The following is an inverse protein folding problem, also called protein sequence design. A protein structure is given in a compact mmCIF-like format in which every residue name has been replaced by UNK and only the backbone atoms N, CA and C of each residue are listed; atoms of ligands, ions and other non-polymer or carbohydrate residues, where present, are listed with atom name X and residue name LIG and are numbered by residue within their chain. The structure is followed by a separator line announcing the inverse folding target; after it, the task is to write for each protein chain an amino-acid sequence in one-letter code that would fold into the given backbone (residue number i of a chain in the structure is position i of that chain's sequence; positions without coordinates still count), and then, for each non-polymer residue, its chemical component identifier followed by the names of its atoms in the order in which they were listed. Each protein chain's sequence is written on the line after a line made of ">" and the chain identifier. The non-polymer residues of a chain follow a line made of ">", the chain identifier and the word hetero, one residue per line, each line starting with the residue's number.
data_IF_064020830725
#
_entry.id   IF_064020830725
#
_cell.length_a   1.000
_cell.length_b   1.000
_cell.length_c   1.000
_cell.angle_alpha   90.00
_cell.angle_beta   90.00
_cell.angle_gamma   90.00
#
_symmetry.space_group_name_H-M   'P 1'
#
loop_
_entity.id
_entity.type
_entity.pdbx_description
1 polymer ?
#
# COMPACT_ATOMS: atom_id res chain seq x y z
N UNK A 1 -68.51 0.80 -4.97
CA UNK A 1 -68.01 1.15 -3.83
C UNK A 1 -67.52 0.05 -2.72
N UNK A 2 -66.36 -0.28 -2.75
CA UNK A 2 -64.99 0.03 -3.16
C UNK A 2 -63.78 -0.89 -2.59
N UNK A 3 -63.53 -1.89 -3.88
CA UNK A 3 -62.93 -2.96 -3.42
C UNK A 3 -61.36 -3.13 -4.66
N UNK A 4 -61.04 -1.69 -4.18
CA UNK A 4 -59.63 -1.08 -4.63
C UNK A 4 -58.58 -0.43 -3.82
N UNK A 5 -58.86 -1.03 -2.61
CA UNK A 5 -57.48 -0.32 -1.64
C UNK A 5 -56.65 -1.57 -1.19
N UNK A 6 -56.71 -2.44 -0.82
CA UNK A 6 -55.51 -3.87 -0.67
C UNK A 6 -54.65 -4.10 -1.20
N UNK A 7 -54.92 -4.34 -2.46
CA UNK A 7 -53.62 -4.28 -3.60
C UNK A 7 -52.44 -3.60 -3.65
N UNK A 8 -52.06 -2.15 -3.43
CA UNK A 8 -51.09 -1.35 -3.57
C UNK A 8 -50.33 -1.22 -2.19
N UNK A 9 -50.97 -1.43 -1.36
CA UNK A 9 -50.14 -1.79 -0.09
C UNK A 9 -48.93 -2.97 0.06
N UNK A 10 -49.59 -4.04 -0.35
CA UNK A 10 -48.52 -5.28 -0.46
C UNK A 10 -47.50 -5.45 -1.93
N UNK A 11 -47.70 -4.28 -2.84
CA UNK A 11 -46.58 -4.37 -3.80
C UNK A 11 -45.16 -3.48 -3.61
N UNK A 12 -46.00 -2.40 -2.93
CA UNK A 12 -45.13 -1.34 -2.43
C UNK A 12 -43.87 -1.60 -1.45
N UNK A 13 -44.14 -2.74 -0.46
CA UNK A 13 -43.45 -3.56 0.51
C UNK A 13 -42.37 -4.21 0.34
N UNK A 14 -42.26 -5.19 -0.81
CA UNK A 14 -41.61 -5.99 -1.45
C UNK A 14 -40.38 -5.77 -2.29
N UNK A 15 -40.31 -4.07 -2.78
CA UNK A 15 -39.77 -3.62 -3.59
C UNK A 15 -38.45 -2.69 -3.12
N UNK A 16 -38.40 -2.36 -1.71
CA UNK A 16 -37.59 -1.90 -0.99
C UNK A 16 -36.05 -2.55 -0.15
N UNK A 17 -36.47 -3.83 -0.44
CA UNK A 17 -35.08 -4.45 0.04
C UNK A 17 -33.95 -4.62 -1.23
N UNK A 18 -34.41 -3.69 -1.76
CA UNK A 18 -33.23 -4.16 -3.01
C UNK A 18 -32.38 -2.98 -3.11
N UNK A 19 -31.52 -3.01 -2.59
CA UNK A 19 -30.42 -2.35 -2.51
C UNK A 19 -29.90 -0.79 -3.31
N UNK A 20 -30.47 0.31 -2.98
CA UNK A 20 -30.00 1.31 -3.19
C UNK A 20 -28.57 1.16 -2.82
N UNK A 21 -27.77 1.14 -3.91
CA UNK A 21 -26.15 1.13 -3.15
C UNK A 21 -26.66 2.82 -3.18
N UNK A 22 -26.22 3.38 -2.01
CA UNK A 22 -26.51 4.99 -1.97
C UNK A 22 -25.83 5.49 -2.01
N UNK A 23 -25.05 6.10 -3.64
CA UNK A 23 -23.60 6.71 -3.65
C UNK A 23 -23.24 7.65 -2.34
N UNK A 24 -22.26 6.85 -1.69
CA UNK A 24 -22.14 7.53 -0.40
C UNK A 24 -21.45 8.86 -0.70
N UNK A 25 -21.86 10.14 -0.05
CA UNK A 25 -20.98 11.37 -0.43
C UNK A 25 -19.40 10.73 -0.30
N UNK A 26 -18.72 11.46 -1.18
CA UNK A 26 -17.08 11.15 -1.46
C UNK A 26 -16.86 12.72 -0.33
N UNK A 27 -15.68 12.22 0.53
CA UNK A 27 -15.13 13.13 1.00
C UNK A 27 -14.71 14.22 0.13
N UNK A 28 -14.08 15.43 0.25
CA UNK A 28 -13.31 16.20 -0.42
C UNK A 28 -11.84 16.37 -0.25
N UNK A 29 -11.41 16.66 -1.09
CA UNK A 29 -9.70 16.48 -0.60
C UNK A 29 -9.55 17.40 0.81
N UNK A 30 -9.95 18.60 0.60
CA UNK A 30 -9.94 19.28 2.56
C UNK A 30 -10.00 18.29 3.46
N UNK A 31 -10.83 17.92 3.16
CA UNK A 31 -11.06 16.39 4.23
C UNK A 31 -10.31 15.43 4.91
N UNK A 32 -10.09 15.18 3.24
CA UNK A 32 -9.15 13.67 3.52
C UNK A 32 -7.66 14.12 3.68
N UNK A 33 -7.10 15.09 3.43
CA UNK A 33 -5.63 16.33 3.56
C UNK A 33 -5.80 15.74 5.27
N UNK A 34 -6.90 16.41 5.67
CA UNK A 34 -6.87 16.68 7.34
C UNK A 34 -6.44 15.06 8.04
N UNK A 35 -7.62 14.59 7.61
CA UNK A 35 -7.83 13.13 8.29
C UNK A 35 -5.98 12.24 7.79
N UNK A 36 -5.78 12.66 6.33
CA UNK A 36 -4.30 11.71 6.47
C UNK A 36 -3.33 12.22 7.18
N UNK A 37 -3.27 13.92 7.33
CA UNK A 37 -1.92 14.22 8.74
C UNK A 37 -2.02 13.99 9.70
N UNK A 38 -3.35 13.08 10.17
CA UNK A 38 -3.74 12.66 11.36
C UNK A 38 -3.25 11.89 11.45
N UNK A 39 -3.63 10.39 10.63
CA UNK A 39 -3.11 9.01 10.09
C UNK A 39 -1.59 9.26 10.29
N UNK A 40 -0.68 9.86 9.19
CA UNK A 40 0.85 10.06 9.22
C UNK A 40 1.68 10.27 10.89
N UNK A 41 0.47 11.07 11.70
CA UNK A 41 1.31 11.16 12.86
C UNK A 41 1.05 9.94 13.69
N UNK A 42 -0.03 9.21 13.85
CA UNK A 42 -0.27 8.32 14.31
C UNK A 42 0.36 6.96 13.88
N UNK A 43 0.75 6.34 12.41
CA UNK A 43 1.36 5.88 11.96
C UNK A 43 3.02 5.90 12.63
N UNK A 44 3.68 6.89 12.14
CA UNK A 44 5.15 7.30 12.96
C UNK A 44 5.16 6.59 14.12
N UNK A 45 3.95 7.46 14.94
CA UNK A 45 3.97 6.75 16.68
C UNK A 45 4.18 5.26 16.79
N UNK A 46 3.59 4.60 15.74
CA UNK A 46 3.55 3.09 16.17
C UNK A 46 5.00 2.46 15.30
N UNK A 47 5.90 3.07 14.71
CA UNK A 47 7.24 2.26 14.56
C UNK A 47 7.84 2.77 16.14
N UNK A 48 9.05 1.58 16.36
CA UNK A 48 9.40 1.41 17.45
C UNK A 48 10.94 1.78 16.85
N UNK A 49 10.84 2.61 17.29
CA UNK A 49 12.86 3.79 16.35
C UNK A 49 13.49 3.73 17.56
N UNK A 50 14.73 3.19 16.91
CA UNK A 50 15.73 2.31 18.24
C UNK A 50 17.29 4.08 18.04
N UNK A 51 16.58 4.41 17.20
CA UNK A 51 17.77 5.98 16.96
C UNK A 51 17.16 6.31 17.94
N UNK A 52 18.03 7.73 18.38
CA UNK A 52 17.86 8.92 18.82
C UNK A 52 16.59 9.82 18.72
N UNK A 53 15.04 10.06 19.37
CA UNK A 53 14.05 10.46 18.88
C UNK A 53 14.40 11.89 17.83
N UNK A 54 15.58 12.70 18.08
CA UNK A 54 16.49 13.46 17.02
C UNK A 54 16.48 13.70 15.76
N UNK A 55 17.03 12.15 15.35
CA UNK A 55 17.54 11.49 14.45
C UNK A 55 16.54 11.62 13.08
N UNK A 56 17.16 11.84 12.07
CA UNK A 56 15.78 11.90 10.32
C UNK A 56 15.46 10.43 10.27
N UNK A 57 13.79 10.43 10.08
CA UNK A 57 13.69 9.32 10.06
C UNK A 57 12.96 9.30 8.43
N UNK A 58 12.80 8.33 7.62
CA UNK A 58 11.93 8.13 6.57
C UNK A 58 10.84 6.86 6.35
N UNK A 59 9.85 7.52 6.25
CA UNK A 59 8.71 6.74 5.76
C UNK A 59 7.97 6.85 4.26
N UNK A 60 7.46 5.78 3.68
CA UNK A 60 7.33 6.11 2.04
C UNK A 60 5.38 5.78 2.34
N UNK A 61 4.80 5.95 1.17
CA UNK A 61 3.90 4.96 0.86
C UNK A 61 4.01 4.81 -0.63
N UNK A 62 2.49 3.37 -0.70
CA UNK A 62 3.09 2.94 -1.93
C UNK A 62 1.05 3.66 -2.22
N UNK A 63 0.79 3.79 -3.60
CA UNK A 63 -0.77 4.15 -3.88
C UNK A 63 -0.92 2.94 -4.56
N UNK A 64 -2.04 2.32 -4.06
CA UNK A 64 -3.44 1.31 -4.94
C UNK A 64 -4.09 2.34 -5.57
N UNK A 65 -4.70 1.91 -6.97
CA UNK A 65 -5.35 2.28 -7.78
C UNK A 65 -6.83 1.83 -7.85
N UNK A 66 -8.56 1.97 -6.88
CA UNK A 66 -8.90 1.41 -7.20
C UNK A 66 -9.79 1.29 -8.58
N UNK A 67 -10.01 0.14 -9.20
CA UNK A 67 -10.47 0.23 -10.77
C UNK A 67 -11.72 0.77 -10.33
N UNK A 68 -12.58 1.11 -11.52
CA UNK A 68 -13.62 2.27 -11.29
C UNK A 68 -15.10 1.12 -11.09
N UNK A 69 -15.02 0.07 -11.63
CA UNK A 69 -15.72 -0.79 -11.71
C UNK A 69 -16.10 -1.29 -10.44
N UNK A 70 -14.50 -1.58 -9.60
CA UNK A 70 -14.63 -2.48 -8.25
C UNK A 70 -15.30 -1.42 -7.03
N UNK A 71 -14.93 0.27 -7.35
CA UNK A 71 -14.97 1.15 -6.00
C UNK A 71 -16.21 0.77 -5.32
N UNK A 72 -17.66 0.32 -5.90
CA UNK A 72 -18.67 0.63 -4.71
C UNK A 72 -18.28 -0.81 -4.14
N UNK A 73 -17.96 -2.17 -4.51
CA UNK A 73 -17.74 -3.45 -3.76
C UNK A 73 -16.52 -3.06 -2.59
N UNK A 74 -15.49 -2.12 -3.40
CA UNK A 74 -14.14 -1.94 -2.42
C UNK A 74 -14.47 -1.19 -1.59
N UNK A 75 -15.30 0.00 -1.25
CA UNK A 75 -15.52 0.87 -0.26
C UNK A 75 -16.79 0.21 0.60
N UNK A 76 -17.59 -0.78 -0.09
CA UNK A 76 -19.02 -1.64 0.74
C UNK A 76 -18.01 -2.32 1.67
N UNK A 77 -17.08 -3.58 1.30
CA UNK A 77 -15.86 -3.94 1.75
C UNK A 77 -15.00 -3.37 2.96
N UNK A 78 -14.97 -2.57 2.68
CA UNK A 78 -13.87 -1.40 3.40
C UNK A 78 -14.40 -0.84 4.39
N UNK A 79 -15.62 0.23 4.85
CA UNK A 79 -16.40 0.77 5.40
C UNK A 79 -17.32 -0.48 6.58
N UNK A 80 -17.98 -1.58 5.80
CA UNK A 80 -18.14 -3.03 6.40
C UNK A 80 -17.52 -3.21 7.75
N UNK A 81 -16.10 -3.45 7.37
CA UNK A 81 -15.05 -4.03 7.85
C UNK A 81 -13.99 -2.97 8.82
N UNK A 82 -14.47 -2.22 8.91
CA UNK A 82 -13.47 -0.71 9.44
C UNK A 82 -12.93 -0.67 10.15
N UNK A 83 -13.28 -1.25 11.44
CA UNK A 83 -13.07 -1.61 12.74
C UNK A 83 -11.75 -2.49 12.57
N UNK A 84 -11.77 -3.95 12.02
CA UNK A 84 -10.75 -4.45 11.58
C UNK A 84 -10.08 -4.22 10.63
N UNK A 85 -10.10 -3.70 9.73
CA UNK A 85 -9.28 -3.42 8.71
C UNK A 85 -8.35 -1.89 9.42
N UNK A 86 -8.26 -1.74 10.35
CA UNK A 86 -7.66 -0.44 11.30
C UNK A 86 -7.16 -0.80 12.38
N UNK A 87 -6.56 -2.13 12.29
CA UNK A 87 -6.05 -2.72 13.00
C UNK A 87 -4.73 -3.09 12.60
N UNK A 88 -4.62 -2.46 11.30
CA UNK A 88 -3.76 -2.68 9.92
C UNK A 88 -2.97 -0.90 10.00
N UNK A 89 -1.99 -0.91 10.89
CA UNK A 89 -2.01 0.68 11.31
C UNK A 89 -1.05 1.78 9.83
N UNK A 90 -0.65 0.59 9.13
CA UNK A 90 -0.12 1.17 7.79
C UNK A 90 -0.74 1.42 6.56
N UNK A 91 -2.03 1.32 6.51
CA UNK A 91 -3.52 1.66 5.15
C UNK A 91 -4.17 2.83 5.54
N UNK A 92 -4.36 3.85 4.59
CA UNK A 92 -5.53 4.72 4.59
C UNK A 92 -5.90 4.84 3.20
N UNK A 93 -7.28 4.84 3.13
CA UNK A 93 -7.63 5.00 2.06
C UNK A 93 -8.14 6.50 1.86
N UNK A 94 -7.84 7.00 0.90
CA UNK A 94 -7.66 8.59 0.07
C UNK A 94 -8.90 7.97 -0.54
N UNK A 95 -10.32 8.47 -0.13
CA UNK A 95 -11.29 8.38 -0.88
C UNK A 95 -11.84 9.29 -1.99
N UNK A 96 -11.28 10.73 -1.60
CA UNK A 96 -10.90 11.56 -2.65
C UNK A 96 -10.39 11.16 -4.21
N UNK A 97 -9.27 10.57 -3.69
CA UNK A 97 -8.73 9.83 -4.96
C UNK A 97 -8.81 8.86 -5.21
N UNK A 98 -9.71 8.09 -4.59
CA UNK A 98 -9.99 6.66 -4.85
C UNK A 98 -8.91 5.74 -5.01
N UNK A 99 -8.22 5.74 -3.72
CA UNK A 99 -6.55 5.20 -3.38
C UNK A 99 -5.85 4.97 -2.31
N UNK A 100 -5.98 3.59 -2.41
CA UNK A 100 -5.42 2.99 -1.15
C UNK A 100 -4.27 3.42 -0.78
N UNK A 101 -3.82 4.19 0.16
CA UNK A 101 -2.00 4.11 0.74
C UNK A 101 -1.78 3.30 1.17
N UNK A 102 -0.46 2.48 0.99
CA UNK A 102 0.24 1.60 2.26
C UNK A 102 1.56 2.29 2.48
N UNK A 103 1.55 2.52 3.95
CA UNK A 103 2.62 3.21 4.13
C UNK A 103 3.87 2.12 4.94
N UNK A 104 5.26 2.41 5.32
CA UNK A 104 5.68 1.74 5.35
C UNK A 104 7.17 2.50 6.07
N UNK A 105 8.15 1.96 6.80
CA UNK A 105 9.74 2.38 6.86
C UNK A 105 10.13 2.34 5.72
N UNK A 106 11.12 3.15 5.03
CA UNK A 106 12.14 3.15 3.98
C UNK A 106 12.88 2.41 4.12
N UNK A 107 12.73 1.18 4.88
CA UNK A 107 14.35 0.33 5.28
C UNK A 107 15.22 -0.05 4.20
N UNK A 108 17.04 0.22 4.69
CA UNK A 108 17.63 -0.12 3.64
C UNK A 108 17.85 0.74 2.80
N UNK A 109 17.20 2.53 2.43
CA UNK A 109 17.18 3.02 1.67
C UNK A 109 18.63 3.32 1.28
N UNK A 110 18.94 3.91 0.56
CA UNK A 110 20.26 4.91 0.27
C UNK A 110 20.08 6.25 -0.31
N UNK A 111 20.91 7.18 0.47
CA UNK A 111 20.46 8.47 0.99
C UNK A 111 21.53 9.19 0.18
N UNK A 112 21.82 9.87 -0.82
CA UNK A 112 22.73 11.10 -0.91
C UNK A 112 22.46 12.33 0.10
N UNK A 113 23.27 12.78 0.74
CA UNK A 113 23.75 13.84 1.47
C UNK A 113 24.86 14.00 1.72
N UNK A 114 25.21 15.38 1.63
CA UNK A 114 26.79 16.50 1.48
C UNK A 114 27.55 15.60 0.58
N UNK A 115 27.05 14.99 -0.88
CA UNK A 115 28.38 14.51 -1.31
C UNK A 115 28.60 13.04 -0.60
N UNK A 116 28.18 12.33 0.23
CA UNK A 116 28.36 10.72 1.00
C UNK A 116 27.09 10.11 0.80
N UNK A 117 27.05 8.90 0.47
CA UNK A 117 25.87 8.03 0.91
C UNK A 117 26.02 7.30 1.97
N UNK A 118 24.20 7.00 2.40
CA UNK A 118 24.43 6.84 3.48
C UNK A 118 22.79 5.96 3.30
N UNK A 119 22.79 4.79 4.53
CA UNK A 119 22.45 3.42 4.37
C UNK A 119 21.16 3.96 5.46
N UNK A 120 20.26 3.69 5.64
CA UNK A 120 18.79 3.68 6.43
C UNK A 120 19.20 2.46 7.09
N UNK A 121 18.25 1.92 8.37
CA UNK A 121 18.31 0.61 8.62
C UNK A 121 17.08 0.36 8.84
N UNK A 122 16.61 -0.54 9.32
CA UNK A 122 15.21 -1.38 8.57
C UNK A 122 13.88 -0.72 8.99
N UNK A 123 14.51 0.21 10.02
CA UNK A 123 12.91 1.37 10.04
C UNK A 123 13.20 2.92 9.84
N UNK A 124 14.51 2.47 8.75
CA UNK A 124 14.02 4.03 8.12
C UNK A 124 14.75 5.70 8.38
N UNK A 125 15.81 4.86 9.66
CA UNK A 125 16.34 5.83 10.57
C UNK A 125 18.28 5.62 10.00
N UNK A 126 18.69 6.92 9.84
CA UNK A 126 20.53 7.22 10.00
C UNK A 126 20.79 8.41 10.75
N UNK A 127 22.00 8.21 11.47
CA UNK A 127 22.40 8.85 12.66
C UNK A 127 23.11 10.49 12.16
N UNK A 128 22.05 10.74 11.36
CA UNK A 128 21.87 12.35 11.17
C UNK A 128 20.94 13.57 11.85
N UNK A 129 20.99 14.63 12.42
CA UNK A 129 20.19 15.17 13.22
C UNK A 129 20.08 16.46 12.44
N UNK A 130 20.11 16.87 11.29
CA UNK A 130 20.40 18.23 10.12
C UNK A 130 19.06 17.52 9.69
N UNK A 131 17.99 18.52 10.32
CA UNK A 131 16.23 18.40 9.99
C UNK A 131 16.32 19.73 8.13
N UNK A 132 17.20 20.23 8.11
CA UNK A 132 16.81 21.27 6.73
C UNK A 132 17.40 21.06 5.70
N UNK A 133 17.89 19.50 5.35
CA UNK A 133 18.32 19.17 4.15
C UNK A 133 17.35 17.92 3.19
N UNK A 134 17.65 18.39 2.26
CA UNK A 134 17.15 17.24 1.18
C UNK A 134 17.51 15.90 0.85
N UNK A 135 16.79 15.07 1.79
CA UNK A 135 17.52 13.82 1.96
C UNK A 135 16.90 12.59 0.82
N UNK A 136 17.53 13.22 -0.29
CA UNK A 136 17.22 12.25 -1.46
C UNK A 136 17.22 10.83 -1.99
N UNK A 137 16.00 9.86 -1.50
CA UNK A 137 16.43 8.42 -1.65
C UNK A 137 17.33 8.41 -3.26
N UNK A 138 17.89 7.37 -3.31
CA UNK A 138 18.57 7.20 -4.57
C UNK A 138 18.09 5.72 -5.02
N UNK A 139 17.96 4.63 -4.17
CA UNK A 139 17.67 3.38 -4.05
C UNK A 139 17.97 2.70 -3.30
N UNK A 140 18.38 0.93 -2.85
CA UNK A 140 18.64 0.74 -1.85
C UNK A 140 19.73 -1.20 -2.37
N UNK A 141 20.44 -1.46 -1.61
CA UNK A 141 21.34 -2.74 -1.80
C UNK A 141 20.73 -3.83 -2.27
N UNK A 142 21.52 -4.32 -3.25
CA UNK A 142 20.81 -6.21 -3.14
C UNK A 142 20.92 -7.21 -1.70
N UNK A 143 20.28 -7.73 -1.36
CA UNK A 143 20.28 -8.98 -0.47
C UNK A 143 19.68 -9.81 -1.09
N UNK A 144 19.93 -11.07 0.14
CA UNK A 144 19.58 -12.01 -0.14
C UNK A 144 18.30 -12.67 -0.69
N UNK A 145 17.27 -11.42 0.27
CA UNK A 145 15.76 -11.63 -0.07
C UNK A 145 15.35 -10.12 -1.15
N UNK A 146 16.16 -9.69 -1.73
CA UNK A 146 15.75 -8.38 -2.25
C UNK A 146 16.77 -7.99 -3.49
N UNK A 147 16.58 -8.50 -5.01
CA UNK A 147 17.56 -8.62 -6.23
C UNK A 147 16.84 -7.43 -6.69
N UNK A 148 15.68 -6.78 -7.13
CA UNK A 148 15.35 -5.95 -7.93
C UNK A 148 14.40 -6.75 -8.92
N UNK A 149 13.52 -6.23 -9.99
CA UNK A 149 13.05 -6.34 -10.96
C UNK A 149 13.27 -5.96 -11.90
N UNK A 150 13.01 -6.40 -13.23
CA UNK A 150 13.28 -6.51 -14.69
C UNK A 150 13.27 -4.95 -14.98
N UNK A 151 12.61 -4.33 -14.79
CA UNK A 151 12.25 -2.54 -14.70
C UNK A 151 13.55 -1.70 -13.59
N UNK A 152 14.11 -2.12 -12.79
CA UNK A 152 15.29 -1.68 -12.01
C UNK A 152 16.51 -1.26 -12.81
N UNK A 153 17.17 -0.40 -12.60
CA UNK A 153 18.64 -0.15 -12.93
C UNK A 153 19.70 -0.92 -11.97
N UNK A 154 20.23 -1.66 -12.12
CA UNK A 154 21.03 -2.23 -11.07
C UNK A 154 22.16 -2.16 -11.27
N UNK A 155 23.14 -1.59 -10.26
CA UNK A 155 24.79 -1.47 -10.66
C UNK A 155 25.35 -1.76 -9.71
N UNK A 156 26.43 -2.10 -10.00
CA UNK A 156 27.71 -2.44 -8.21
C UNK A 156 26.61 -3.14 -7.19
N UNK A 157 25.56 -4.08 -7.19
CA UNK A 157 24.95 -4.48 -6.26
C UNK A 157 23.97 -3.13 -5.53
N UNK A 158 23.62 -2.11 -5.97
CA UNK A 158 22.41 -1.32 -5.95
C UNK A 158 21.81 -1.27 -7.02
N UNK A 159 20.10 -1.01 -6.20
CA UNK A 159 18.93 -1.14 -7.19
C UNK A 159 18.49 0.31 -6.63
N UNK A 160 18.72 1.20 -7.88
CA UNK A 160 18.23 2.44 -7.99
C UNK A 160 16.97 2.36 -8.71
N UNK A 161 16.19 3.40 -7.86
CA UNK A 161 15.60 4.13 -8.53
C UNK A 161 15.22 4.43 -10.01
N UNK A 162 14.02 4.41 -11.05
CA UNK A 162 14.36 4.98 -11.92
C UNK A 162 14.03 6.07 -11.98
N UNK A 163 13.32 7.02 -11.26
CA UNK A 163 14.04 8.42 -10.68
C UNK A 163 13.71 8.53 -9.17
N UNK A 164 15.05 9.74 -9.15
CA UNK A 164 15.16 10.13 -7.57
C UNK A 164 13.80 9.89 -6.64
N UNK A 165 13.57 9.70 -5.34
CA UNK A 165 12.82 10.01 -4.84
C UNK A 165 13.13 11.77 -3.82
N UNK A 166 12.33 12.50 -4.12
CA UNK A 166 12.23 13.27 -2.85
C UNK A 166 10.98 13.42 -2.02
N UNK A 167 11.10 14.17 -0.95
CA UNK A 167 10.26 13.73 -0.10
C UNK A 167 9.15 15.04 -0.45
N UNK A 168 8.04 14.30 -0.15
CA UNK A 168 6.92 15.32 -0.20
C UNK A 168 6.38 16.27 0.48
N UNK A 169 6.39 16.04 1.63
CA UNK A 169 6.46 16.54 2.74
C UNK A 169 7.24 15.81 4.36
N UNK A 170 7.27 16.92 5.32
CA UNK A 170 7.76 16.47 6.35
C UNK A 170 6.86 16.52 7.62
N UNK A 171 7.28 15.92 8.87
CA UNK A 171 6.30 16.05 9.82
C UNK A 171 7.48 15.49 11.45
N UNK A 172 7.71 17.32 11.38
CA UNK A 172 8.61 16.68 12.77
C UNK A 172 10.36 16.62 11.86
N UNK A 173 11.11 15.46 12.54
CA UNK A 173 12.19 15.15 11.73
C UNK A 173 12.09 13.77 10.82
N UNK A 174 10.38 13.32 10.54
CA UNK A 174 10.39 12.33 9.75
C UNK A 174 10.13 12.59 7.80
N UNK A 175 10.77 12.39 7.08
CA UNK A 175 10.49 12.80 5.84
C UNK A 175 9.85 11.60 5.42
N UNK A 176 8.75 11.95 4.40
CA UNK A 176 7.49 11.18 3.95
C UNK A 176 7.77 11.26 2.57
N UNK A 177 7.83 10.01 1.82
CA UNK A 177 8.08 9.81 0.28
C UNK A 177 6.70 9.57 -0.90
N UNK A 178 6.71 9.78 -1.96
CA UNK A 178 5.33 8.58 -2.44
C UNK A 178 6.20 8.07 -3.32
N UNK A 179 6.22 6.26 -2.83
CA UNK A 179 6.92 5.39 -3.90
C UNK A 179 6.17 5.25 -5.23
N UNK A 180 5.26 5.69 -5.46
CA UNK A 180 4.24 5.91 -6.79
C UNK A 180 3.23 4.92 -6.66
N UNK A 181 2.64 3.78 -7.98
CA UNK A 181 1.52 3.34 -7.88
C UNK A 181 2.16 1.73 -7.27
N UNK A 182 1.18 0.66 -7.16
CA UNK A 182 1.73 -0.88 -6.95
C UNK A 182 0.21 -1.01 -7.55
N UNK A 183 0.41 -1.80 -8.82
CA UNK A 183 -0.34 -2.62 -10.00
C UNK A 183 0.00 -4.12 -9.17
N UNK A 184 -1.66 -4.19 -8.55
CA UNK A 184 -2.30 -5.81 -8.35
C UNK A 184 -2.50 -6.46 -9.74
N UNK A 185 -2.67 -6.16 -10.49
CA UNK A 185 -2.97 -6.59 -12.05
C UNK A 185 -1.72 -7.68 -12.44
N UNK A 186 -2.44 -8.51 -12.86
CA UNK A 186 -1.09 -9.33 -13.44
C UNK A 186 -1.18 -9.97 -14.72
N UNK A 187 -2.80 -9.85 -14.97
CA UNK A 187 -2.92 -10.25 -16.32
C UNK A 187 -3.21 -8.99 -17.73
N UNK A 188 -2.65 -9.40 -19.12
CA UNK A 188 -2.52 -9.03 -20.02
C UNK A 188 -3.18 -8.76 -20.50
N UNK A 189 -3.54 -7.57 -20.42
CA UNK A 189 -5.16 -6.38 -21.57
C UNK A 189 -4.50 -5.53 -21.76
N UNK A 190 -3.80 -5.21 -22.87
CA UNK A 190 -3.95 -4.24 -24.27
C UNK A 190 -4.01 -2.57 -23.44
N UNK A 191 -2.93 -2.04 -23.30
CA UNK A 191 -2.84 -1.32 -23.37
C UNK A 191 -1.06 -0.84 -23.63
N UNK A 192 -0.25 0.18 -24.52
CA UNK A 192 0.73 0.22 -25.26
C UNK A 192 2.28 0.70 -24.26
N UNK A 193 1.35 0.48 -23.10
CA UNK A 193 3.06 0.85 -21.75
C UNK A 193 3.43 -0.31 -21.84
N UNK A 194 4.51 -0.39 -22.62
CA UNK A 194 5.76 -1.64 -22.47
C UNK A 194 6.70 -1.21 -21.34
N UNK A 195 6.01 -1.27 -19.94
CA UNK A 195 7.36 -2.05 -18.89
C UNK A 195 7.01 -3.10 -18.36
N UNK A 196 7.73 -3.76 -18.10
CA UNK A 196 8.19 -5.16 -17.85
C UNK A 196 7.20 -5.62 -16.48
N UNK A 197 6.91 -6.59 -16.44
CA UNK A 197 5.91 -7.53 -15.20
C UNK A 197 6.60 -7.93 -14.24
N UNK A 198 7.56 -6.76 -13.55
CA UNK A 198 8.36 -7.60 -12.11
C UNK A 198 7.06 -8.17 -11.72
N UNK A 199 7.75 -9.80 -11.32
CA UNK A 199 7.17 -10.30 -9.94
C UNK A 199 7.39 -9.63 -8.18
N UNK A 200 6.47 -9.90 -7.35
CA UNK A 200 7.06 -9.94 -6.29
C UNK A 200 8.19 -11.43 -6.05
N UNK A 201 8.01 -12.15 -6.95
CA UNK A 201 8.82 -13.11 -6.92
C UNK A 201 10.23 -12.91 -7.66
N UNK A 202 10.29 -12.05 -8.49
CA UNK A 202 11.56 -12.08 -9.20
C UNK A 202 12.43 -10.58 -8.10
N UNK A 203 11.97 -10.05 -7.28
CA UNK A 203 12.60 -9.18 -6.33
C UNK A 203 12.77 -10.12 -5.54
N UNK A 204 12.08 -11.41 -4.81
CA UNK A 204 12.89 -12.63 -3.65
C UNK A 204 13.60 -13.45 -3.93
N UNK A 205 13.82 -13.15 -5.62
CA UNK A 205 14.88 -14.29 -5.95
C UNK A 205 14.26 -15.81 -6.18
N UNK A 206 13.09 -15.88 -6.63
CA UNK A 206 12.00 -17.21 -6.86
C UNK A 206 11.33 -17.54 -5.88
N UNK A 207 11.36 -16.49 -4.44
CA UNK A 207 10.13 -16.84 -3.55
C UNK A 207 9.24 -15.54 -3.52
N UNK A 208 8.00 -16.16 -3.00
CA UNK A 208 6.43 -15.16 -2.73
C UNK A 208 6.65 -14.34 -1.15
N UNK A 209 6.33 -13.20 -1.01
CA UNK A 209 6.72 -12.56 0.12
C UNK A 209 6.46 -13.73 1.31
N UNK A 210 5.67 -14.63 1.27
CA UNK A 210 5.15 -15.45 2.24
C UNK A 210 6.30 -15.79 2.54
N UNK A 211 7.21 -16.53 1.98
CA UNK A 211 8.70 -17.61 2.42
C UNK A 211 9.33 -16.77 2.60
N UNK A 212 9.91 -15.48 1.68
CA UNK A 212 10.93 -14.74 1.79
C UNK A 212 11.30 -14.03 3.03
N UNK A 213 9.75 -13.85 3.34
CA UNK A 213 10.14 -13.34 4.95
C UNK A 213 9.71 -13.98 6.50
N UNK A 214 8.76 -15.75 6.23
CA UNK A 214 8.27 -16.36 6.54
C UNK A 214 6.80 -15.53 7.64
N UNK A 215 6.46 -15.01 6.63
CA UNK A 215 5.03 -14.43 6.77
C UNK A 215 3.98 -15.13 6.26
N UNK A 216 3.55 -15.80 7.29
CA UNK A 216 1.89 -17.15 7.08
C UNK A 216 0.89 -16.53 7.83
N UNK A 217 0.43 -15.26 7.68
CA UNK A 217 -0.59 -14.68 8.46
C UNK A 217 -2.45 -14.55 7.49
N UNK A 218 -2.43 -14.63 6.55
CA UNK A 218 -3.15 -15.09 5.46
C UNK A 218 -3.47 -16.19 5.85
N UNK A 219 -5.43 -16.14 5.20
CA UNK A 219 -6.40 -16.65 5.54
C UNK A 219 -6.31 -17.95 4.52
N UNK A 220 -5.74 -17.84 3.57
CA UNK A 220 -5.89 -19.19 2.36
C UNK A 220 -5.11 -20.05 2.17
N UNK A 221 -5.39 -21.15 1.72
CA UNK A 221 -4.60 -22.62 1.69
C UNK A 221 -3.27 -21.67 1.00
N UNK A 222 -1.57 -21.87 1.62
CA UNK A 222 -0.14 -21.21 0.80
C UNK A 222 -0.46 -21.43 -0.38
N UNK A 223 0.12 -20.51 -1.30
CA UNK A 223 0.49 -21.13 -3.24
C UNK A 223 1.97 -20.36 -3.04
N UNK A 224 3.08 -21.05 -2.44
CA UNK A 224 4.27 -20.76 -2.92
C UNK A 224 4.75 -20.06 -3.85
N UNK A 225 4.32 -20.56 -4.99
CA UNK A 225 4.61 -19.99 -6.83
C UNK A 225 4.06 -18.91 -7.08
N UNK A 226 3.14 -18.06 -6.01
CA UNK A 226 2.41 -16.89 -6.57
C UNK A 226 2.36 -15.74 -5.47
N UNK A 227 2.45 -14.99 -6.07
CA UNK A 227 2.38 -13.56 -4.99
C UNK A 227 0.53 -13.78 -4.56
N UNK A 228 0.81 -13.54 -3.16
CA UNK A 228 -0.15 -13.75 -2.07
C UNK A 228 -0.97 -12.32 -1.78
N UNK A 229 -1.49 -11.95 -2.39
CA UNK A 229 -2.14 -10.71 -2.39
C UNK A 229 -3.53 -10.55 -2.27
N UNK A 230 -4.25 -11.84 -2.14
CA UNK A 230 -5.63 -12.10 -2.06
C UNK A 230 -5.71 -12.28 -1.03
N UNK A 231 -5.05 -12.76 -0.10
CA UNK A 231 -4.86 -14.05 1.48
C UNK A 231 -5.25 -12.97 2.63
N UNK A 232 -5.54 -12.00 2.39
CA UNK A 232 -5.64 -11.34 3.19
C UNK A 232 -7.18 -11.30 4.18
N UNK A 233 -7.49 -10.20 5.43
CA UNK A 233 -8.52 -10.23 5.93
C UNK A 233 -9.82 -10.33 4.83
N UNK A 234 -10.90 -11.25 5.52
CA UNK A 234 -12.32 -11.43 5.15
C UNK A 234 -11.90 -12.22 3.56
N UNK A 235 -11.24 -12.73 3.51
CA UNK A 235 -10.96 -13.14 2.35
C UNK A 235 -11.73 -14.33 1.81
N UNK A 236 -11.80 -14.76 0.13
CA UNK A 236 -12.99 -15.69 -0.21
C UNK A 236 -11.93 -16.67 -0.69
N UNK A 237 -10.43 -16.47 -1.07
CA UNK A 237 -9.54 -16.98 -1.41
C UNK A 237 -9.26 -17.13 -2.78
N UNK A 238 -10.10 -16.04 -3.72
CA UNK A 238 -10.15 -15.73 -5.17
C UNK A 238 -9.23 -14.62 -5.74
N UNK A 239 -8.60 -14.76 -7.06
CA UNK A 239 -7.31 -13.98 -6.97
C UNK A 239 -7.94 -12.86 -7.48
N UNK A 240 -8.85 -12.81 -8.26
CA UNK A 240 -9.90 -11.79 -9.01
C UNK A 240 -10.40 -10.29 -8.25
N UNK A 241 -10.80 -11.00 -6.28
CA UNK A 241 -11.17 -10.04 -5.79
C UNK A 241 -9.68 -9.21 -4.77
N UNK A 242 -8.87 -9.53 -5.66
CA UNK A 242 -7.55 -9.25 -4.78
C UNK A 242 -7.27 -7.33 -4.09
N UNK A 243 -8.00 -6.63 -4.74
CA UNK A 243 -8.32 -4.87 -4.34
C UNK A 243 -9.23 -4.94 -3.09
N UNK A 244 -10.62 -6.15 -2.89
CA UNK A 244 -10.85 -6.43 -1.63
C UNK A 244 -10.13 -6.53 -0.23
N UNK A 245 -8.93 -7.68 -0.93
CA UNK A 245 -8.43 -8.66 0.32
C UNK A 245 -6.67 -8.14 0.11
N UNK A 246 -6.32 -7.69 -0.18
CA UNK A 246 -5.17 -6.44 0.03
C UNK A 246 -4.79 -6.69 1.08
N UNK A 247 -5.79 -5.75 1.77
CA UNK A 247 -5.16 -5.64 3.15
C UNK A 247 -5.24 -6.89 4.16
N UNK A 248 -3.86 -6.72 4.81
CA UNK A 248 -3.82 -8.28 5.64
C UNK A 248 -3.28 -9.08 4.76
N UNK A 249 -3.28 -9.49 3.46
CA UNK A 249 -2.38 -10.04 2.56
C UNK A 249 -1.15 -10.56 3.09
N UNK A 250 -0.38 -11.34 2.60
CA UNK A 250 1.10 -11.75 3.34
C UNK A 250 1.88 -10.78 2.19
N UNK A 251 1.42 -10.27 0.85
CA UNK A 251 1.90 -9.26 0.40
C UNK A 251 2.05 -7.84 0.93
N UNK A 252 0.89 -7.44 1.33
CA UNK A 252 0.66 -6.49 2.12
C UNK A 252 1.21 -6.27 3.37
N UNK A 253 1.37 -7.38 4.19
CA UNK A 253 2.29 -7.22 5.38
C UNK A 253 3.70 -7.37 5.01
N UNK A 254 4.70 -7.88 3.86
CA UNK A 254 5.53 -7.46 3.66
C UNK A 254 5.43 -6.10 3.17
N UNK A 255 5.35 -5.49 2.33
CA UNK A 255 5.03 -4.10 2.06
C UNK A 255 5.08 -3.27 3.38
N UNK A 256 4.12 -3.15 4.13
CA UNK A 256 4.33 -2.62 5.37
C UNK A 256 5.48 -2.16 5.84
N UNK A 257 6.44 -3.28 5.99
CA UNK A 257 7.43 -3.64 6.54
C UNK A 257 8.61 -3.27 5.79
N UNK A 258 8.15 -2.38 4.52
CA UNK A 258 9.12 -1.80 3.83
C UNK A 258 10.08 -3.10 3.16
N UNK A 259 9.52 -4.02 2.75
CA UNK A 259 10.54 -4.91 2.31
C UNK A 259 10.21 -5.08 0.73
N UNK A 260 9.19 -4.00 0.18
CA UNK A 260 9.26 -4.03 -1.37
C UNK A 260 8.48 -2.60 -1.85
N UNK A 261 9.33 -1.78 -1.13
CA UNK A 261 8.98 -0.23 -1.59
C UNK A 261 9.53 -0.31 -2.93
N UNK A 262 11.22 -0.40 -3.44
CA UNK A 262 11.81 -0.34 -4.62
C UNK A 262 11.09 -0.87 -5.87
N UNK A 263 10.09 -1.92 -5.76
CA UNK A 263 9.48 -2.71 -6.86
C UNK A 263 8.47 -1.59 -7.88
N UNK A 264 9.13 -1.54 -9.22
CA UNK A 264 8.28 -1.08 -10.07
C UNK A 264 7.70 -1.76 -10.80
N UNK A 265 5.98 -1.84 -10.39
CA UNK A 265 5.18 -2.55 -10.66
C UNK A 265 4.22 -1.73 -11.59
#
# INVERSE_FOLDING_TARGET
>A
MLFFFYWILYLGTSALIWTTAQARPRSSHGVVKRELGHFEERYINTLNYKLHNETVKLIGYKKIKIPLEEIDAFEDHYFTNYAELQKFDSNFYDQASIELRVYFPVAGALIEHQGSMIEANELGEFEIKDVDSDYVVLGRKQSGRVQGVQGNIIKDGIIYLADQAHPTHQIGNVFVYDFGYKSLDHNHDHSHSKRSSGTCIENHGGENCSDAYNIHEGRCPENHQVCMDYNGYFTDCKKENKYLYFTGSDCYVSLSKGNCWNEIM
#
